data_IF_086479932252
#
_entry.id   IF_086479932252
#
_cell.length_a   1.000
_cell.length_b   1.000
_cell.length_c   1.000
_cell.angle_alpha   90.00
_cell.angle_beta   90.00
_cell.angle_gamma   90.00
#
_symmetry.space_group_name_H-M   'P 1'
#
loop_
_entity.id
_entity.type
_entity.pdbx_description
1 polymer ?
#
# COMPACT_ATOMS: atom_id res chain seq x y z
N UNK A 1 -5.70 -9.42 -18.64
CA UNK A 1 -3.65 -9.67 -18.91
C UNK A 1 -3.55 -10.11 -17.84
N UNK A 2 -2.67 -10.75 -18.21
CA UNK A 2 -2.48 -11.67 -16.62
C UNK A 2 -0.50 -11.32 -16.81
N UNK A 3 0.01 -10.81 -15.60
CA UNK A 3 1.54 -10.88 -15.63
C UNK A 3 1.86 -12.19 -15.05
N UNK A 4 3.09 -12.31 -15.71
CA UNK A 4 3.64 -14.45 -15.69
C UNK A 4 4.59 -14.17 -14.86
N UNK A 5 5.34 -14.86 -14.34
CA UNK A 5 6.70 -15.12 -13.21
C UNK A 5 7.74 -14.22 -13.92
N UNK A 6 8.10 -14.49 -14.77
CA UNK A 6 9.04 -13.49 -15.55
C UNK A 6 8.85 -11.98 -15.82
N UNK A 7 8.30 -11.48 -15.11
CA UNK A 7 7.61 -10.17 -15.89
C UNK A 7 6.83 -9.71 -17.33
N UNK A 8 6.65 -11.03 -18.30
CA UNK A 8 5.83 -11.16 -19.22
C UNK A 8 4.65 -10.73 -18.95
N UNK A 9 3.63 -9.92 -19.80
CA UNK A 9 2.53 -9.99 -19.90
C UNK A 9 1.42 -11.13 -21.12
N UNK A 10 1.02 -11.76 -20.56
CA UNK A 10 -0.06 -12.46 -21.29
C UNK A 10 -1.07 -12.13 -21.08
N UNK A 11 -1.63 -12.27 -22.92
CA UNK A 11 -3.09 -11.34 -23.06
C UNK A 11 -3.84 -12.66 -23.66
N UNK A 12 -5.01 -12.55 -23.09
CA UNK A 12 -6.04 -13.74 -23.74
C UNK A 12 -7.25 -12.66 -24.54
N UNK A 13 -7.33 -13.47 -25.75
CA UNK A 13 -8.34 -12.69 -26.72
C UNK A 13 -9.86 -12.76 -26.13
N UNK A 14 -10.64 -11.64 -26.06
CA UNK A 14 -11.93 -11.99 -25.54
C UNK A 14 -12.19 -12.15 -24.15
N UNK A 15 -10.92 -12.52 -23.57
CA UNK A 15 -11.24 -12.60 -21.93
C UNK A 15 -11.92 -11.47 -21.19
N UNK A 16 -13.19 -11.50 -20.67
CA UNK A 16 -13.26 -11.08 -19.24
C UNK A 16 -13.57 -10.67 -18.06
N UNK A 17 -13.55 -9.56 -17.41
CA UNK A 17 -13.47 -8.16 -18.28
C UNK A 17 -12.68 -7.58 -18.63
N UNK A 18 -12.64 -7.14 -19.79
CA UNK A 18 -11.40 -6.27 -20.82
C UNK A 18 -10.76 -5.61 -19.78
N UNK A 19 -9.36 -5.58 -19.93
CA UNK A 19 -8.63 -4.98 -19.35
C UNK A 19 -7.07 -4.12 -20.19
N UNK A 20 -7.48 -4.17 -21.43
CA UNK A 20 -6.18 -4.67 -22.49
C UNK A 20 -7.07 -4.28 -23.88
N UNK A 21 -6.19 -3.41 -25.10
CA UNK A 21 -6.35 -3.56 -26.29
C UNK A 21 -5.32 -4.25 -27.21
N UNK A 22 -4.99 -5.36 -27.54
CA UNK A 22 -4.35 -5.01 -29.27
C UNK A 22 -4.69 -4.50 -30.00
N UNK A 23 -3.59 -3.94 -30.86
CA UNK A 23 -3.44 -3.36 -32.44
C UNK A 23 -2.45 -4.31 -33.08
N UNK A 24 -3.22 -5.22 -34.09
CA UNK A 24 -2.37 -5.82 -34.74
C UNK A 24 -1.96 -5.06 -36.25
N UNK A 25 -0.86 -3.93 -36.75
CA UNK A 25 -0.76 -3.70 -37.90
C UNK A 25 -0.22 -5.03 -39.13
N UNK A 26 -0.04 -5.20 -39.33
CA UNK A 26 0.42 -6.48 -40.57
C UNK A 26 0.04 -6.03 -42.09
N UNK A 27 0.79 -6.27 -43.16
CA UNK A 27 1.00 -6.11 -44.38
C UNK A 27 1.17 -7.50 -44.75
N UNK A 28 0.13 -7.78 -46.11
CA UNK A 28 -0.05 -9.08 -46.64
C UNK A 28 -0.40 -8.56 -48.21
N UNK A 29 -0.22 -9.51 -48.95
CA UNK A 29 -1.09 -9.91 -50.67
C UNK A 29 -2.36 -9.87 -50.00
N UNK A 30 -3.02 -10.13 -49.15
CA UNK A 30 -4.37 -10.78 -48.33
C UNK A 30 -4.97 -9.60 -48.41
N UNK A 31 -4.39 -8.42 -48.12
CA UNK A 31 -4.85 -7.32 -47.56
C UNK A 31 -4.96 -6.02 -48.01
N UNK A 32 -5.65 -4.69 -47.63
CA UNK A 32 -5.49 -3.48 -48.58
C UNK A 32 -4.01 -2.77 -48.05
N UNK A 33 -3.46 -3.27 -47.38
CA UNK A 33 -1.75 -2.70 -47.17
C UNK A 33 -1.00 -3.56 -48.01
N UNK A 34 -0.80 -4.53 -48.56
CA UNK A 34 -0.21 -5.29 -49.73
C UNK A 34 1.28 -5.52 -49.01
N UNK A 35 1.86 -6.94 -49.43
CA UNK A 35 3.36 -6.86 -49.31
C UNK A 35 4.21 -6.33 -49.74
N UNK A 36 5.33 -6.01 -48.85
CA UNK A 36 6.48 -5.61 -49.46
C UNK A 36 7.45 -5.87 -50.69
N UNK A 37 7.35 -5.41 -51.65
CA UNK A 37 8.32 -6.01 -52.41
C UNK A 37 9.42 -5.97 -52.63
N UNK A 38 10.69 -7.33 -52.64
CA UNK A 38 11.92 -7.38 -52.87
C UNK A 38 13.01 -6.70 -53.60
N UNK A 39 13.97 -5.80 -53.53
CA UNK A 39 14.80 -5.26 -54.88
C UNK A 39 15.42 -6.02 -55.51
N UNK A 40 15.77 -7.32 -55.09
CA UNK A 40 16.56 -8.47 -55.97
C UNK A 40 15.71 -9.75 -55.62
N UNK A 41 14.62 -9.47 -55.97
CA UNK A 41 13.73 -11.18 -55.85
C UNK A 41 14.32 -12.34 -56.15
N UNK A 42 15.12 -12.01 -57.30
CA UNK A 42 15.83 -13.18 -57.97
C UNK A 42 16.89 -14.44 -57.54
N UNK A 43 17.32 -14.21 -56.70
CA UNK A 43 18.89 -14.93 -55.50
C UNK A 43 18.11 -15.87 -54.75
N UNK A 44 16.55 -15.33 -54.37
CA UNK A 44 16.20 -16.54 -53.15
C UNK A 44 15.29 -17.15 -53.36
N UNK A 45 14.17 -16.93 -54.47
CA UNK A 45 12.60 -17.22 -54.57
C UNK A 45 11.78 -17.34 -53.38
N UNK A 46 11.74 -15.99 -52.73
CA UNK A 46 10.85 -14.72 -52.56
C UNK A 46 10.98 -13.46 -53.29
N UNK A 47 9.39 -13.35 -53.52
CA UNK A 47 9.11 -11.88 -54.23
C UNK A 47 8.94 -10.90 -53.07
N UNK A 48 8.22 -11.11 -52.12
CA UNK A 48 7.78 -10.15 -51.03
C UNK A 48 8.13 -10.21 -49.61
N UNK A 49 8.35 -9.74 -48.73
CA UNK A 49 7.86 -9.59 -47.37
C UNK A 49 6.43 -9.33 -46.80
N UNK A 50 6.11 -9.59 -45.89
CA UNK A 50 4.71 -9.37 -44.78
C UNK A 50 5.12 -8.75 -43.51
N UNK A 51 5.44 -7.62 -43.38
CA UNK A 51 5.79 -7.55 -41.92
C UNK A 51 4.43 -7.69 -41.29
N UNK A 52 4.64 -8.00 -39.86
CA UNK A 52 3.53 -7.86 -38.79
C UNK A 52 3.89 -7.09 -37.74
N UNK A 53 3.26 -5.76 -37.10
CA UNK A 53 3.68 -5.60 -35.52
C UNK A 53 2.90 -5.57 -34.77
N UNK A 54 2.54 -5.60 -33.79
CA UNK A 54 1.26 -5.56 -32.92
C UNK A 54 1.65 -4.52 -31.40
N UNK A 55 0.49 -4.26 -30.81
CA UNK A 55 1.02 -3.07 -29.96
C UNK A 55 -0.12 -3.65 -28.99
N UNK A 56 -0.14 -2.96 -27.82
CA UNK A 56 -0.96 -3.82 -26.88
C UNK A 56 -1.15 -2.77 -25.09
N UNK A 57 -2.34 -2.05 -25.17
CA UNK A 57 -2.32 -0.86 -24.32
C UNK A 57 -3.17 -1.88 -23.40
N UNK A 58 -2.81 -1.85 -21.73
CA UNK A 58 -3.35 -2.63 -20.72
C UNK A 58 -3.91 -1.37 -19.44
N UNK A 59 -5.31 -1.50 -19.15
CA UNK A 59 -5.62 -0.44 -17.99
C UNK A 59 -5.20 -1.40 -16.94
N UNK A 60 -4.48 -1.03 -16.03
CA UNK A 60 -3.96 -1.19 -14.74
C UNK A 60 -4.62 -0.77 -13.65
N UNK A 61 -5.82 -1.47 -13.27
CA UNK A 61 -6.28 -0.49 -12.06
C UNK A 61 -5.44 -1.35 -10.73
N UNK A 62 -5.44 -0.27 -9.61
CA UNK A 62 -5.16 -0.62 -8.08
C UNK A 62 -6.02 -0.36 -7.18
N UNK A 63 -5.61 -1.39 -5.97
CA UNK A 63 -6.59 -1.24 -5.15
C UNK A 63 -5.84 -1.80 -3.78
N UNK A 64 -5.58 -0.73 -3.00
CA UNK A 64 -4.39 -0.41 -1.77
C UNK A 64 -5.45 -0.38 -0.45
N UNK A 65 -4.75 -0.86 0.26
CA UNK A 65 -5.09 -0.95 1.70
C UNK A 65 -4.06 0.36 2.64
N UNK A 66 -4.04 1.18 2.89
CA UNK A 66 -2.95 1.92 4.09
C UNK A 66 -3.10 0.89 5.75
N UNK A 67 -2.04 0.57 5.89
CA UNK A 67 -2.20 -0.50 6.83
C UNK A 67 -1.85 -0.35 8.23
N UNK A 68 -2.07 0.71 8.91
CA UNK A 68 -1.35 1.60 10.03
C UNK A 68 -1.35 1.57 11.75
N UNK A 69 -0.17 1.55 12.45
CA UNK A 69 -0.03 1.58 13.44
C UNK A 69 -0.43 2.51 14.12
N UNK A 70 -1.42 2.19 15.15
CA UNK A 70 -1.86 3.34 16.40
C UNK A 70 -1.69 2.58 17.72
N UNK A 71 -0.73 1.86 17.78
CA UNK A 71 -0.22 1.51 19.42
C UNK A 71 0.19 3.18 19.97
N UNK A 72 0.48 2.32 20.95
CA UNK A 72 0.62 4.05 21.94
C UNK A 72 1.73 4.70 22.14
N UNK A 73 2.97 4.05 21.13
CA UNK A 73 4.14 4.27 21.01
C UNK A 73 4.47 5.74 20.22
N UNK A 74 3.07 6.15 18.76
CA UNK A 74 2.56 6.94 18.09
C UNK A 74 2.27 8.02 18.67
N UNK A 75 2.13 8.51 20.18
CA UNK A 75 1.80 9.39 20.90
C UNK A 75 2.98 10.22 21.13
N UNK A 76 4.65 8.83 21.08
CA UNK A 76 5.78 9.44 21.31
C UNK A 76 6.23 10.56 20.77
N UNK A 77 6.83 11.54 21.03
CA UNK A 77 7.87 12.15 20.13
C UNK A 77 8.93 11.37 19.49
N UNK A 78 9.62 12.15 18.74
CA UNK A 78 10.72 12.01 17.59
C UNK A 78 12.47 11.04 18.55
N UNK A 79 11.95 11.30 19.71
CA UNK A 79 13.42 11.06 20.47
C UNK A 79 13.92 9.70 20.15
N UNK A 80 13.56 9.36 20.25
CA UNK A 80 12.69 7.22 20.08
C UNK A 80 12.97 6.81 21.20
N UNK A 81 12.93 7.56 22.41
CA UNK A 81 12.76 6.76 23.92
C UNK A 81 11.05 7.14 23.91
N UNK A 82 10.84 5.84 24.88
CA UNK A 82 9.81 5.43 25.49
C UNK A 82 9.13 6.32 26.63
N UNK A 83 8.13 6.41 26.16
CA UNK A 83 6.95 7.28 27.05
C UNK A 83 7.45 9.05 27.18
N UNK A 84 8.12 9.34 26.52
CA UNK A 84 8.18 10.62 25.92
C UNK A 84 7.72 11.61 25.45
N UNK A 85 7.29 12.09 25.53
CA UNK A 85 5.72 12.79 25.03
C UNK A 85 6.04 14.19 24.04
N UNK A 86 5.36 14.98 23.26
CA UNK A 86 5.85 16.23 22.49
C UNK A 86 5.87 17.27 23.64
N UNK A 87 5.88 18.52 23.44
CA UNK A 87 6.00 19.67 24.49
C UNK A 87 5.11 20.30 24.01
N UNK A 88 3.59 20.52 24.85
CA UNK A 88 2.89 20.98 24.99
C UNK A 88 1.50 19.45 25.35
N UNK A 89 2.11 18.63 25.27
CA UNK A 89 1.06 17.80 25.51
C UNK A 89 0.86 17.59 27.23
N UNK A 90 -0.36 17.63 27.95
CA UNK A 90 -0.65 17.89 28.87
C UNK A 90 -0.18 16.56 29.89
N UNK A 91 0.29 17.25 31.22
CA UNK A 91 1.29 16.30 32.50
C UNK A 91 0.02 15.98 33.01
N UNK A 92 -1.03 16.39 33.65
CA UNK A 92 -2.38 15.86 34.61
C UNK A 92 -3.18 15.43 33.84
N UNK A 93 -4.76 14.40 33.55
CA UNK A 93 -3.72 13.30 34.39
C UNK A 93 -2.68 12.61 33.53
N UNK A 94 -2.30 11.37 33.55
CA UNK A 94 -1.22 11.20 33.12
C UNK A 94 -0.91 11.38 31.62
N UNK A 95 0.09 12.04 30.75
CA UNK A 95 -0.09 12.28 29.17
C UNK A 95 -0.56 10.54 28.38
N UNK A 96 -1.04 9.63 28.79
CA UNK A 96 -1.42 8.33 28.34
C UNK A 96 -3.20 8.83 27.81
N UNK A 97 -3.69 9.48 29.16
CA UNK A 97 -5.03 9.66 29.02
C UNK A 97 -5.49 11.18 27.71
N UNK A 98 -4.17 11.68 26.68
CA UNK A 98 -4.83 12.06 26.23
C UNK A 98 -4.36 11.83 24.68
N UNK A 99 -5.08 12.11 23.12
CA UNK A 99 -4.77 12.15 21.76
C UNK A 99 -3.69 12.47 21.85
N UNK A 100 -2.79 11.81 20.67
CA UNK A 100 -1.56 12.47 19.90
C UNK A 100 -1.47 13.58 19.99
N UNK A 101 -0.28 13.88 20.35
CA UNK A 101 0.31 15.74 20.27
C UNK A 101 -0.04 15.65 18.15
N UNK A 102 -0.88 17.18 17.82
CA UNK A 102 -1.40 17.12 16.40
C UNK A 102 -0.46 16.75 15.50
N UNK A 103 0.62 17.78 15.45
CA UNK A 103 2.36 18.03 14.71
C UNK A 103 3.38 17.00 14.93
N UNK A 104 3.87 17.05 16.58
CA UNK A 104 4.96 16.62 17.05
C UNK A 104 5.21 15.38 17.55
N UNK A 105 4.23 14.82 17.59
CA UNK A 105 4.25 12.86 17.91
C UNK A 105 4.08 12.20 16.49
N UNK A 106 4.54 11.03 16.53
CA UNK A 106 5.02 9.77 15.48
C UNK A 106 3.52 9.71 14.49
N UNK A 107 2.56 9.80 15.17
CA UNK A 107 1.07 10.10 14.73
C UNK A 107 1.17 11.46 13.84
N UNK A 108 0.93 12.58 14.84
CA UNK A 108 1.21 13.61 13.95
C UNK A 108 1.84 13.74 12.67
N UNK A 109 3.22 13.10 12.15
CA UNK A 109 4.08 13.28 11.56
C UNK A 109 3.55 12.23 10.09
N UNK A 110 3.16 10.99 10.63
CA UNK A 110 2.42 9.83 9.92
C UNK A 110 1.15 10.75 8.78
N UNK A 111 0.21 11.27 9.82
CA UNK A 111 -0.24 11.59 9.31
C UNK A 111 -0.20 12.94 7.99
N UNK A 112 0.81 13.17 8.58
CA UNK A 112 1.20 14.70 7.45
C UNK A 112 2.05 13.73 6.51
N UNK A 113 2.74 12.53 6.28
CA UNK A 113 3.20 11.98 5.60
C UNK A 113 2.21 11.27 4.36
N UNK A 114 0.71 10.65 5.38
CA UNK A 114 -0.06 10.25 4.65
C UNK A 114 -1.34 11.02 3.63
N UNK A 115 -0.79 11.87 4.36
CA UNK A 115 -1.80 13.10 2.95
C UNK A 115 -1.10 13.70 2.39
N UNK A 116 0.63 13.67 2.14
CA UNK A 116 1.10 13.91 1.28
C UNK A 116 0.70 12.97 -0.02
N UNK A 117 1.00 11.71 0.72
CA UNK A 117 0.58 10.15 -0.20
C UNK A 117 -0.48 10.42 -0.92
N UNK A 118 -1.93 10.75 -0.63
CA UNK A 118 -2.99 10.78 -1.31
C UNK A 118 -3.35 12.54 -1.97
N UNK A 119 -2.37 12.86 -1.79
CA UNK A 119 -2.30 14.34 -2.73
C UNK A 119 -1.22 13.65 -4.14
N UNK A 120 -0.21 13.33 -3.97
CA UNK A 120 0.24 12.65 -5.09
C UNK A 120 -0.55 11.37 -5.79
N UNK A 121 -1.12 10.29 -4.80
CA UNK A 121 -2.56 9.73 -5.67
C UNK A 121 -3.43 10.18 -6.21
N UNK A 122 -4.21 11.75 -5.64
CA UNK A 122 -5.17 12.11 -6.45
C UNK A 122 -4.80 12.83 -8.01
N UNK A 123 -3.43 12.74 -8.14
CA UNK A 123 -3.29 12.86 -9.74
C UNK A 123 -3.17 11.82 -10.58
N UNK A 124 -2.55 10.74 -10.26
CA UNK A 124 -2.65 9.31 -10.51
C UNK A 124 -4.22 9.10 -11.29
N UNK A 125 -3.61 8.82 -12.92
CA UNK A 125 -4.94 8.47 -13.99
C UNK A 125 -4.06 6.79 -14.34
N UNK A 126 -4.92 5.77 -14.14
CA UNK A 126 -6.10 5.75 -13.52
C UNK A 126 -5.79 6.14 -12.01
N UNK A 127 -7.01 6.56 -11.21
CA UNK A 127 -6.97 7.00 -9.79
C UNK A 127 -6.68 5.39 -8.84
N UNK A 128 -5.95 5.25 -8.09
CA UNK A 128 -6.37 3.91 -6.97
C UNK A 128 -7.01 4.35 -6.23
N UNK A 129 -7.68 2.84 -6.04
CA UNK A 129 -9.07 3.02 -4.61
C UNK A 129 -8.16 2.59 -3.64
N UNK A 130 -8.30 3.78 -2.36
CA UNK A 130 -7.62 3.73 -1.47
C UNK A 130 -8.35 3.14 0.21
N UNK A 131 -8.48 2.17 0.62
CA UNK A 131 -8.74 1.82 1.65
C UNK A 131 -8.33 2.20 3.12
N UNK A 132 -9.11 2.50 4.01
CA UNK A 132 -7.68 2.35 5.26
C UNK A 132 -8.20 1.33 6.33
N UNK A 133 -6.90 1.02 7.27
CA UNK A 133 -7.57 0.18 7.95
C UNK A 133 -6.23 0.52 9.35
N UNK A 134 -6.89 1.12 10.73
CA UNK A 134 -5.69 1.23 11.46
C UNK A 134 -6.04 0.18 12.52
N UNK A 135 -4.24 -0.38 13.05
CA UNK A 135 -4.30 -1.51 14.27
C UNK A 135 -3.52 -1.08 15.67
N UNK A 136 -3.75 -1.95 16.45
CA UNK A 136 -2.94 -2.06 17.37
C UNK A 136 -3.09 -3.05 18.16
N UNK A 137 -3.02 -3.48 20.13
CA UNK A 137 -4.43 -4.06 20.74
C UNK A 137 -4.65 -4.24 21.25
N UNK A 138 -5.66 -5.02 21.41
CA UNK A 138 -6.88 -4.61 22.37
C UNK A 138 -7.32 -3.94 23.47
N UNK A 139 -8.15 -3.17 23.76
CA UNK A 139 -7.99 -2.54 25.28
C UNK A 139 -9.41 -2.81 25.96
N UNK A 140 -9.77 -4.05 26.53
CA UNK A 140 -10.89 -4.19 27.23
C UNK A 140 -11.40 -3.28 28.60
N UNK A 141 -11.85 -3.15 29.45
CA UNK A 141 -12.53 -3.19 30.07
C UNK A 141 -11.69 -3.63 31.50
N UNK A 142 -11.24 -4.74 31.29
CA UNK A 142 -10.32 -5.12 32.28
C UNK A 142 -9.00 -4.76 32.17
N UNK A 143 -8.12 -4.39 31.06
CA UNK A 143 -7.34 -3.66 31.02
C UNK A 143 -6.29 -2.33 31.73
N UNK A 144 -5.12 -2.56 32.12
CA UNK A 144 -4.58 -1.10 33.10
C UNK A 144 -4.86 0.12 32.63
N UNK A 145 -4.79 0.35 30.84
CA UNK A 145 -5.09 1.21 29.72
C UNK A 145 -6.85 1.61 30.08
N UNK A 146 -7.32 0.90 30.38
CA UNK A 146 -8.96 1.31 30.30
C UNK A 146 -9.34 1.99 31.82
N UNK A 147 -8.57 1.39 32.85
CA UNK A 147 -8.39 1.88 34.42
C UNK A 147 -7.94 3.19 34.40
N UNK A 148 -6.95 3.69 33.66
CA UNK A 148 -6.32 4.69 33.31
C UNK A 148 -7.09 5.96 32.70
N UNK A 149 -7.84 5.55 31.39
CA UNK A 149 -8.26 6.79 30.67
C UNK A 149 -10.33 6.23 30.27
N UNK A 150 -10.22 5.20 30.96
CA UNK A 150 -11.62 4.91 30.59
C UNK A 150 -12.16 4.54 29.42
N UNK A 151 -11.66 4.30 28.49
CA UNK A 151 -11.53 3.98 26.92
C UNK A 151 -11.30 2.92 26.76
N UNK A 152 -12.15 2.01 25.58
CA UNK A 152 -12.19 0.54 25.03
C UNK A 152 -11.16 1.02 23.81
N UNK A 153 -10.67 -0.11 23.18
CA UNK A 153 -10.26 0.32 21.26
C UNK A 153 -9.92 -1.45 20.96
N UNK A 154 -10.64 -1.63 20.29
CA UNK A 154 -10.55 -3.17 19.39
C UNK A 154 -8.82 -2.99 19.07
N UNK A 155 -8.71 -4.51 18.29
CA UNK A 155 -7.61 -4.61 18.08
C UNK A 155 -7.35 -3.95 16.79
N UNK A 156 -8.35 -3.68 15.55
CA UNK A 156 -8.20 -3.33 14.37
C UNK A 156 -9.65 -2.29 14.06
N UNK A 157 -9.55 -1.44 13.48
CA UNK A 157 -10.82 -0.60 12.64
C UNK A 157 -10.25 -1.08 11.36
N UNK A 158 -11.39 -1.00 10.35
CA UNK A 158 -11.76 -0.58 9.24
C UNK A 158 -12.18 0.31 9.12
N UNK A 159 -11.33 1.38 8.86
CA UNK A 159 -11.70 3.45 9.42
C UNK A 159 -12.52 3.63 7.73
N UNK A 160 -11.81 2.99 6.21
CA UNK A 160 -12.39 3.44 5.15
C UNK A 160 -12.50 2.28 4.41
N UNK A 161 -13.32 2.07 3.89
CA UNK A 161 -13.30 0.76 2.49
C UNK A 161 -12.87 1.66 1.00
N UNK A 162 -12.81 1.24 0.49
CA UNK A 162 -12.42 1.25 -0.78
C UNK A 162 -12.68 2.70 -1.83
N UNK A 163 -12.10 3.81 -1.63
CA UNK A 163 -12.64 4.44 -2.34
C UNK A 163 -11.73 5.59 -3.22
N UNK A 164 -12.03 6.47 -3.92
CA UNK A 164 -11.50 6.94 -4.50
C UNK A 164 -11.90 8.86 -3.92
N UNK A 165 -12.06 9.12 -2.80
CA UNK A 165 -12.65 10.10 -2.64
C UNK A 165 -11.86 10.13 -1.20
N UNK A 166 -10.39 10.99 -1.63
CA UNK A 166 -9.58 11.01 -0.21
C UNK A 166 -9.94 11.77 0.95
N UNK A 167 -10.48 12.56 0.50
CA UNK A 167 -11.54 13.60 1.44
C UNK A 167 -11.88 12.80 2.49
N UNK A 168 -12.64 11.52 2.52
CA UNK A 168 -13.10 10.28 3.06
C UNK A 168 -11.88 10.02 4.30
N UNK A 169 -10.86 9.28 3.69
CA UNK A 169 -9.73 8.93 4.43
C UNK A 169 -9.16 10.10 5.07
N UNK A 170 -8.31 11.23 5.00
CA UNK A 170 -8.44 12.36 5.51
C UNK A 170 -9.66 12.35 6.56
N UNK A 171 -11.11 12.24 6.84
CA UNK A 171 -11.92 12.46 7.78
C UNK A 171 -11.45 11.49 8.83
N UNK A 172 -11.13 10.36 8.63
CA UNK A 172 -10.71 9.35 9.17
C UNK A 172 -9.55 9.04 9.87
N UNK A 173 -8.46 9.63 9.69
CA UNK A 173 -7.25 10.02 10.07
C UNK A 173 -7.20 11.21 10.91
N UNK A 174 -8.21 11.99 10.57
CA UNK A 174 -8.42 13.28 11.67
C UNK A 174 -8.91 12.55 13.01
N UNK A 175 -10.50 11.86 12.49
CA UNK A 175 -11.18 11.23 13.83
C UNK A 175 -9.94 10.66 14.81
N UNK A 176 -9.28 9.59 14.25
CA UNK A 176 -8.60 9.21 15.09
C UNK A 176 -6.95 9.88 15.85
N UNK A 177 -6.98 11.11 15.22
CA UNK A 177 -6.11 12.20 15.69
C UNK A 177 -6.41 12.56 17.00
N UNK A 178 -8.16 12.61 17.52
CA UNK A 178 -8.43 13.06 18.32
C UNK A 178 -9.00 12.36 19.13
N UNK A 179 -9.12 10.97 19.47
CA UNK A 179 -8.64 9.95 20.47
C UNK A 179 -7.64 9.35 20.98
N UNK A 180 -7.49 9.05 22.29
CA UNK A 180 -6.37 7.79 22.75
C UNK A 180 -5.61 6.89 21.36
N UNK A 181 -4.71 7.15 21.74
CA UNK A 181 -4.12 5.90 21.11
C UNK A 181 -3.28 4.78 22.20
N UNK A 182 -3.88 3.98 22.40
CA UNK A 182 -3.47 2.76 23.74
C UNK A 182 -2.94 1.32 23.03
N UNK A 183 -2.53 0.99 24.09
CA UNK A 183 -2.27 -0.64 23.52
C UNK A 183 -0.56 -0.77 23.03
N UNK A 184 -0.16 -2.30 22.47
CA UNK A 184 0.81 -2.42 22.00
C UNK A 184 0.73 -2.67 20.44
N UNK A 185 1.61 -3.07 19.84
CA UNK A 185 1.94 -3.86 18.43
C UNK A 185 1.09 -4.79 17.52
N UNK A 186 -0.05 -5.10 17.05
CA UNK A 186 -0.48 -6.38 17.55
C UNK A 186 -0.28 -6.35 15.14
N UNK A 187 0.89 -6.53 14.84
CA UNK A 187 0.91 -6.67 13.29
C UNK A 187 0.00 -7.37 12.45
N UNK A 188 0.10 -8.46 12.79
CA UNK A 188 -0.19 -9.43 11.97
C UNK A 188 -1.92 -9.52 12.24
N UNK A 189 -2.86 -8.98 13.37
CA UNK A 189 -4.09 -8.55 13.02
C UNK A 189 -4.87 -7.86 11.85
N UNK A 190 -3.54 -6.38 11.79
CA UNK A 190 -3.61 -5.08 10.72
C UNK A 190 -3.88 -6.11 9.35
N UNK A 191 -2.45 -6.74 9.08
CA UNK A 191 -2.20 -7.52 7.96
C UNK A 191 -3.54 -8.36 7.25
N UNK A 192 -4.16 -9.47 8.82
CA UNK A 192 -4.82 -10.56 8.44
C UNK A 192 -6.59 -9.33 8.05
N UNK A 193 -6.86 -8.66 8.48
CA UNK A 193 -7.78 -7.69 8.51
C UNK A 193 -7.85 -7.55 6.83
N UNK A 194 -6.67 -6.69 6.50
CA UNK A 194 -6.13 -6.19 5.35
C UNK A 194 -6.65 -7.05 3.70
N UNK A 195 -5.87 -8.00 4.30
CA UNK A 195 -5.64 -9.76 3.33
C UNK A 195 -7.21 -9.73 2.77
N UNK A 196 -7.93 -9.81 4.24
CA UNK A 196 -9.89 -9.77 4.02
C UNK A 196 -10.44 -8.64 3.04
N UNK A 197 -9.91 -7.87 3.68
CA UNK A 197 -10.19 -6.53 2.48
C UNK A 197 -10.28 -6.13 1.02
N UNK A 198 -8.53 -6.74 1.01
CA UNK A 198 -8.11 -6.82 -0.53
C UNK A 198 -8.68 -7.59 -1.48
N UNK A 199 -9.27 -8.86 -1.30
CA UNK A 199 -9.44 -10.03 -1.84
C UNK A 199 -11.15 -9.07 -1.98
N UNK A 200 -11.93 -8.31 -1.66
CA UNK A 200 -13.36 -7.73 -1.94
C UNK A 200 -12.94 -6.66 -2.70
N UNK A 201 -11.60 -6.32 -3.54
CA UNK A 201 -11.52 -5.40 -4.45
C UNK A 201 -11.74 -6.10 -6.12
N UNK A 202 -11.79 -4.78 -6.84
CA UNK A 202 -11.78 -5.71 -8.54
C UNK A 202 -11.15 -6.39 -8.61
N UNK A 203 -11.88 -7.11 -9.85
CA UNK A 203 -10.89 -8.66 -9.84
C UNK A 203 -9.91 -8.52 -11.14
N UNK A 204 -9.59 -7.21 -11.40
CA UNK A 204 -8.36 -7.64 -12.27
C UNK A 204 -6.97 -6.04 -11.85
N UNK A 205 -7.37 -5.17 -10.35
CA UNK A 205 -6.83 -4.60 -9.75
C UNK A 205 -5.61 -5.42 -9.30
N UNK A 206 -4.24 -4.79 -9.52
CA UNK A 206 -2.96 -4.97 -8.59
C UNK A 206 -3.29 -4.98 -6.86
N UNK A 207 -3.56 -5.96 -6.76
CA UNK A 207 -4.04 -5.81 -4.59
C UNK A 207 -2.29 -5.71 -3.70
N UNK A 208 -2.90 -4.40 -3.26
CA UNK A 208 -1.56 -3.87 -2.56
C UNK A 208 -1.61 -3.60 -1.23
N UNK A 209 -1.00 -3.91 -0.19
CA UNK A 209 -0.97 -3.24 1.03
C UNK A 209 0.46 -2.26 1.62
N UNK A 210 -0.23 -1.20 2.07
CA UNK A 210 1.06 -0.41 2.78
C UNK A 210 1.06 -0.72 4.45
N UNK A 211 1.92 -1.18 4.67
CA UNK A 211 1.95 -1.79 6.16
C UNK A 211 3.44 -0.23 6.79
N UNK A 212 2.34 -0.19 8.09
CA UNK A 212 3.69 0.82 8.96
C UNK A 212 3.45 0.63 10.14
N UNK A 213 4.61 1.02 10.64
CA UNK A 213 4.36 0.87 12.58
C UNK A 213 6.29 2.10 12.66
N UNK A 214 5.86 2.23 13.86
CA UNK A 214 6.52 3.35 14.32
C UNK A 214 7.73 1.49 15.93
N UNK A 215 7.45 0.75 16.03
CA UNK A 215 7.77 -0.20 16.86
C UNK A 215 7.88 -1.87 16.32
N UNK A 216 8.72 -2.27 17.58
CA UNK A 216 8.48 -3.92 17.35
C UNK A 216 6.90 -4.35 17.68
N UNK A 217 6.87 -5.48 17.59
CA UNK A 217 5.32 -6.20 16.97
C UNK A 217 5.34 -7.11 18.37
N UNK A 218 4.85 -6.51 19.50
CA UNK A 218 4.76 -7.59 20.69
C UNK A 218 3.24 -8.13 21.38
N UNK A 219 2.41 -8.11 19.87
CA UNK A 219 1.27 -9.20 20.44
C UNK A 219 0.82 -9.61 19.13
N UNK A 220 0.12 -10.81 19.14
CA UNK A 220 0.31 -11.93 17.81
C UNK A 220 1.06 -13.07 17.62
N UNK A 221 1.20 -13.04 16.62
CA UNK A 221 1.90 -13.73 16.09
C UNK A 221 3.13 -12.84 14.84
N UNK A 222 4.05 -14.17 14.26
CA UNK A 222 5.28 -13.14 13.96
C UNK A 222 4.77 -12.88 12.53
N UNK A 223 5.02 -11.61 11.87
CA UNK A 223 3.98 -11.35 10.41
C UNK A 223 4.26 -11.93 9.28
N UNK A 224 5.84 -12.70 9.44
CA UNK A 224 5.85 -13.35 8.37
C UNK A 224 5.04 -14.17 7.94
N UNK A 225 4.01 -14.99 8.80
CA UNK A 225 2.58 -15.34 8.65
C UNK A 225 2.08 -15.50 8.09
N UNK A 226 1.85 -13.89 8.30
CA UNK A 226 0.35 -13.39 7.24
C UNK A 226 1.19 -12.80 6.21
N UNK A 227 2.19 -12.42 5.68
CA UNK A 227 3.30 -12.12 4.84
C UNK A 227 3.27 -13.44 3.78
N UNK A 228 3.44 -14.19 4.32
CA UNK A 228 2.91 -15.82 3.26
C UNK A 228 1.67 -16.42 3.14
N UNK A 229 0.14 -15.51 4.11
CA UNK A 229 -0.80 -15.99 3.29
C UNK A 229 -1.10 -14.76 2.34
N UNK A 230 -0.72 -13.37 2.18
CA UNK A 230 -0.96 -12.42 1.47
C UNK A 230 -0.31 -12.85 0.05
N UNK A 231 0.45 -13.37 0.28
CA UNK A 231 1.59 -13.51 -0.93
C UNK A 231 0.69 -15.05 -1.69
N UNK A 232 0.28 -15.69 -1.28
CA UNK A 232 -1.14 -16.73 -1.66
C UNK A 232 -2.20 -16.12 -1.64
N UNK A 233 -2.77 -14.72 -1.72
CA UNK A 233 -3.82 -13.84 -1.45
C UNK A 233 -3.32 -13.73 -3.43
N UNK A 234 -2.14 -13.08 -3.62
CA UNK A 234 -1.45 -12.39 -4.86
C UNK A 234 -1.64 -11.22 -4.67
N UNK A 235 -1.35 -10.73 -3.11
CA UNK A 235 -1.17 -8.94 -2.04
C UNK A 235 0.38 -8.87 -1.85
N UNK A 236 0.53 -7.79 -2.90
CA UNK A 236 1.95 -7.41 -2.31
C UNK A 236 1.57 -6.14 -1.32
N UNK A 237 2.96 -6.65 -0.25
CA UNK A 237 2.87 -5.41 0.82
C UNK A 237 4.44 -4.96 0.66
N UNK A 238 3.68 -3.54 0.57
CA UNK A 238 5.16 -2.32 0.41
C UNK A 238 5.08 -1.92 2.29
N UNK A 239 6.30 -2.48 2.65
CA UNK A 239 6.27 -2.19 4.33
C UNK A 239 6.87 -0.57 4.64
N UNK A 240 6.97 -0.08 5.56
CA UNK A 240 7.11 1.39 6.28
C UNK A 240 7.49 0.88 7.22
N UNK A 241 9.27 1.48 7.78
CA UNK A 241 9.32 1.45 9.29
C UNK A 241 9.33 2.64 9.83
N UNK A 242 9.49 3.49 10.95
CA UNK A 242 9.70 4.75 11.29
C UNK A 242 10.34 4.77 12.76
N UNK A 243 11.37 5.72 12.44
CA UNK A 243 12.51 5.30 13.61
C UNK A 243 13.22 4.63 14.06
N UNK A 244 14.60 4.49 14.37
CA UNK A 244 15.54 3.03 14.40
C UNK A 244 14.97 1.67 15.33
N UNK A 245 14.41 2.55 16.18
CA UNK A 245 13.75 1.37 17.00
C UNK A 245 12.76 0.22 16.83
N UNK A 246 11.85 0.85 15.45
CA UNK A 246 10.66 0.09 14.89
C UNK A 246 11.17 -1.56 14.34
N UNK A 247 10.88 -2.63 14.28
CA UNK A 247 11.01 -3.85 13.71
C UNK A 247 11.41 -4.14 11.76
N UNK A 248 12.61 -3.38 12.11
CA UNK A 248 13.04 -3.52 10.53
C UNK A 248 13.32 -4.98 9.56
N UNK A 249 13.76 -5.72 10.46
CA UNK A 249 13.95 -7.49 10.36
C UNK A 249 13.04 -7.86 9.56
N UNK A 250 12.08 -7.86 10.29
CA UNK A 250 10.54 -8.69 9.97
C UNK A 250 9.71 -7.57 8.58
N UNK A 251 10.29 -6.63 9.12
CA UNK A 251 9.34 -5.53 7.78
C UNK A 251 10.19 -5.90 6.75
N UNK A 252 11.44 -6.24 6.52
CA UNK A 252 11.92 -6.45 5.16
C UNK A 252 11.37 -7.59 4.63
N UNK A 253 11.89 -8.75 5.48
CA UNK A 253 11.49 -10.02 5.42
C UNK A 253 9.73 -10.42 4.80
N UNK A 254 8.94 -9.45 5.42
CA UNK A 254 7.47 -9.06 4.98
C UNK A 254 7.13 -8.61 3.46
N UNK A 255 8.05 -7.64 3.40
CA UNK A 255 8.34 -6.82 1.92
C UNK A 255 8.60 -8.25 0.98
N UNK A 256 9.85 -8.86 1.41
CA UNK A 256 10.81 -9.61 0.02
C UNK A 256 9.83 -11.08 0.01
N UNK A 257 8.66 -11.80 0.90
CA UNK A 257 7.95 -12.35 0.91
C UNK A 257 7.00 -12.30 -0.06
N UNK A 258 6.61 -10.81 -0.96
CA UNK A 258 5.42 -10.78 -0.99
C UNK A 258 5.61 -9.92 -2.59
N UNK A 259 6.63 -9.80 -3.01
CA UNK A 259 7.77 -9.03 -3.56
C UNK A 259 7.51 -7.49 -3.61
N UNK A 260 7.23 -6.68 -2.48
CA UNK A 260 7.43 -5.74 -2.07
C UNK A 260 8.38 -4.85 -1.81
N UNK A 261 8.66 -3.90 -1.14
CA UNK A 261 9.42 -3.10 -0.86
C UNK A 261 9.48 -2.23 0.30
N UNK A 262 10.53 -2.68 1.08
CA UNK A 262 10.87 -2.13 2.43
C UNK A 262 11.12 -0.35 2.39
N UNK A 263 11.00 0.10 3.43
CA UNK A 263 11.26 1.74 3.23
C UNK A 263 11.27 2.04 4.69
N UNK A 264 12.84 2.41 5.14
CA UNK A 264 12.98 3.30 6.35
C UNK A 264 13.14 5.04 6.87
N UNK A 265 12.70 5.09 7.80
CA UNK A 265 12.51 6.36 8.26
C UNK A 265 13.45 6.76 9.28
N UNK A 266 14.39 7.49 9.56
CA UNK A 266 15.13 8.08 10.82
C UNK A 266 14.02 8.76 11.26
N UNK A 267 14.05 10.07 10.49
CA UNK A 267 13.15 10.93 10.83
C UNK A 267 11.93 11.68 10.39
N UNK A 268 11.35 12.50 10.34
CA UNK A 268 10.09 13.33 9.89
C UNK A 268 10.21 13.56 8.09
N UNK A 269 11.06 13.99 7.98
CA UNK A 269 11.32 14.32 6.67
C UNK A 269 11.68 12.97 5.64
N UNK A 270 12.54 12.23 6.51
CA UNK A 270 12.49 10.43 5.80
C UNK A 270 10.87 9.96 5.69
N UNK A 271 10.30 10.39 6.65
CA UNK A 271 8.62 9.56 6.78
C UNK A 271 8.43 9.98 5.48
N UNK A 272 8.30 11.08 5.28
CA UNK A 272 7.16 11.93 4.41
C UNK A 272 8.12 11.51 2.69
N UNK A 273 9.07 11.81 2.80
CA UNK A 273 9.65 11.00 1.55
C UNK A 273 9.72 9.64 1.08
N UNK A 274 9.51 9.06 2.20
CA UNK A 274 9.37 7.28 2.20
C UNK A 274 7.40 7.20 1.58
N UNK A 275 6.32 7.98 1.85
CA UNK A 275 5.25 8.06 1.51
C UNK A 275 5.52 8.52 0.12
N UNK A 276 5.93 9.54 -0.65
CA UNK A 276 5.92 10.59 -1.60
C UNK A 276 6.28 9.08 -2.68
N UNK A 277 7.22 8.78 -2.50
CA UNK A 277 8.28 7.70 -3.47
C UNK A 277 7.14 6.63 -3.62
N UNK A 278 6.50 5.95 -2.53
CA UNK A 278 5.48 4.80 -2.42
C UNK A 278 4.80 5.73 -3.00
N UNK A 279 4.01 6.50 -3.53
CA UNK A 279 2.52 7.13 -3.87
C UNK A 279 2.90 7.04 -5.40
N UNK A 280 4.50 7.16 -5.72
CA UNK A 280 4.79 7.63 -7.55
C UNK A 280 5.31 5.88 -8.02
N UNK A 281 5.72 5.43 -6.55
CA UNK A 281 6.01 3.93 -7.57
C UNK A 281 5.09 3.13 -7.70
N UNK A 282 4.00 3.29 -7.77
CA UNK A 282 2.80 2.49 -8.13
C UNK A 282 2.12 2.58 -9.13
N UNK A 283 2.46 1.30 -10.13
CA UNK A 283 2.67 1.87 -11.42
C UNK A 283 1.40 2.70 -12.27
N UNK A 284 1.50 3.41 -12.97
CA UNK A 284 0.50 3.58 -14.52
C UNK A 284 1.75 2.90 -15.25
N UNK A 285 0.91 2.28 -16.28
CA UNK A 285 1.90 1.32 -17.29
C UNK A 285 1.30 1.50 -18.26
N UNK A 286 1.82 2.12 -19.61
CA UNK A 286 1.70 1.70 -20.91
C UNK A 286 2.48 0.02 -21.24
N UNK A 287 1.86 -0.81 -22.33
CA UNK A 287 2.63 -1.93 -22.26
C UNK A 287 2.42 -2.22 -23.93
N UNK A 288 4.03 -2.78 -24.84
CA UNK A 288 3.78 -2.60 -25.71
C UNK A 288 3.09 -2.86 -27.04
#
# INVERSE_FOLDING_TARGET
SMQQLDGSWQFTADAQPYNAVRVDAFMSDTNDNGSIPFFMAGFLGQESFSPRKTATAANMQQDLYLVIDRSHSMCFDLSGVDWSYPNGTPMFPHPICFPPHPVNSRWGVLRKSLNDYLDIAQEASPKPQVGLITWGSEIGRSTAEFQLTGETSPAVVLDSLFTTNYGQIRSQINGRSLRVMLGGTHMSAGMDAAIVELQKGRPLSRKTMILMTDGQWNRGEDPVIPAQRAKDAGIIIHTVTFLPGADQTSMIEVAEITGGRHYHADNAAELQAAFQELARSLPVVLTD
#
